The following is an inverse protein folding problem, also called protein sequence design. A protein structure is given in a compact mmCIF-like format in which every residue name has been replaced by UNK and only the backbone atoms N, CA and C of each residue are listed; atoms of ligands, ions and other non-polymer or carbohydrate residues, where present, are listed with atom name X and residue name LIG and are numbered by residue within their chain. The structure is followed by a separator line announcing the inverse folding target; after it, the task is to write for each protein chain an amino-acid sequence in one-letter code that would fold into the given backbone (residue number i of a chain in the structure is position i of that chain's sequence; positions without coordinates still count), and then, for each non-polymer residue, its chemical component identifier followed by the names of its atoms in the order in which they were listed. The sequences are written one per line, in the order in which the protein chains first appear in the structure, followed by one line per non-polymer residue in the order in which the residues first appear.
data_IF_256940041966
#
_entry.id   IF_256940041966
#
_cell.length_a   1.000
_cell.length_b   1.000
_cell.length_c   1.000
_cell.angle_alpha   90.00
_cell.angle_beta   90.00
_cell.angle_gamma   90.00
#
_symmetry.space_group_name_H-M   'P 1'
#
loop_
_entity.id
_entity.type
_entity.pdbx_description
1 polymer ?
#
# COMPACT_ATOMS: atom_id res chain seq x y z
N UNK A 1 -3.51 19.95 -18.91
CA UNK A 1 -4.35 19.32 -18.64
C UNK A 1 -4.05 17.55 -17.56
N UNK A 2 -4.23 16.61 -16.61
CA UNK A 2 -4.26 15.74 -15.97
C UNK A 2 -3.61 14.77 -16.54
N UNK A 3 -2.68 13.85 -16.82
CA UNK A 3 -2.25 12.76 -17.29
C UNK A 3 -1.61 11.37 -16.44
N UNK A 4 -1.62 10.33 -16.85
CA UNK A 4 -0.87 9.20 -15.54
C UNK A 4 -0.13 8.81 -16.29
N UNK A 5 1.73 8.63 -16.43
CA UNK A 5 2.27 7.57 -16.41
C UNK A 5 2.66 6.45 -15.62
N UNK A 6 3.39 5.60 -15.79
CA UNK A 6 4.09 4.41 -14.98
C UNK A 6 5.46 4.29 -15.27
N UNK A 7 6.11 4.94 -13.96
CA UNK A 7 7.71 4.52 -13.96
C UNK A 7 8.20 3.37 -13.17
N UNK A 8 8.43 2.42 -14.20
CA UNK A 8 8.92 1.45 -14.37
C UNK A 8 10.85 1.26 -13.65
N UNK A 9 10.84 0.74 -11.84
CA UNK A 9 11.96 0.38 -12.11
C UNK A 9 12.54 1.71 -11.08
N UNK A 10 11.77 2.36 -10.77
CA UNK A 10 11.81 3.87 -10.16
C UNK A 10 11.69 3.31 -8.41
N UNK A 11 12.64 3.09 -7.59
CA UNK A 11 12.07 2.17 -6.36
C UNK A 11 12.64 3.47 -5.00
N UNK A 12 13.32 4.43 -5.52
CA UNK A 12 14.19 5.06 -4.01
C UNK A 12 13.17 6.18 -4.10
N UNK A 13 12.62 6.49 -2.95
CA UNK A 13 11.96 7.68 -2.76
C UNK A 13 12.63 9.35 -2.66
N UNK A 14 13.98 9.22 -2.30
CA UNK A 14 14.68 10.41 -2.69
C UNK A 14 14.67 10.57 -3.97
N UNK A 15 14.62 9.47 -5.00
CA UNK A 15 15.22 10.14 -6.70
C UNK A 15 13.80 10.46 -6.96
N UNK A 16 12.52 9.72 -6.44
CA UNK A 16 11.24 10.42 -6.79
C UNK A 16 10.97 11.77 -6.89
N UNK A 17 11.55 12.03 -5.29
CA UNK A 17 11.82 13.44 -4.72
C UNK A 17 12.03 14.62 -6.33
N UNK A 18 13.01 13.97 -5.96
CA UNK A 18 14.24 14.86 -7.27
C UNK A 18 13.60 15.15 -8.62
N UNK A 19 12.92 13.66 -9.18
CA UNK A 19 12.59 13.55 -10.34
C UNK A 19 11.01 14.44 -9.99
N UNK A 20 10.34 14.70 -9.35
CA UNK A 20 9.41 15.54 -8.96
C UNK A 20 9.32 16.77 -9.40
N UNK A 21 10.41 17.27 -8.44
CA UNK A 21 11.20 18.69 -8.39
C UNK A 21 11.87 18.88 -9.93
N UNK A 22 12.24 18.53 -10.31
CA UNK A 22 12.79 18.74 -11.53
C UNK A 22 11.66 18.77 -12.95
N UNK A 23 10.64 18.11 -12.44
CA UNK A 23 9.35 18.11 -13.97
C UNK A 23 8.46 19.41 -13.22
N UNK A 24 8.59 19.45 -12.20
CA UNK A 24 7.85 21.04 -12.08
C UNK A 24 8.22 22.18 -12.01
N UNK A 25 9.76 22.09 -12.06
CA UNK A 25 10.61 23.55 -13.22
C UNK A 25 10.48 23.44 -14.65
N UNK A 26 9.88 22.56 -15.08
CA UNK A 26 9.01 22.10 -16.78
C UNK A 26 8.41 23.57 -16.62
N UNK A 27 8.69 24.45 -18.02
CA UNK A 27 7.90 25.47 -17.90
C UNK A 27 6.13 24.61 -18.72
N UNK A 28 6.39 23.41 -19.23
CA UNK A 28 4.91 22.87 -19.57
C UNK A 28 4.46 22.37 -18.56
N UNK A 29 5.17 22.07 -17.32
CA UNK A 29 4.34 21.45 -16.28
C UNK A 29 4.16 22.22 -14.79
N UNK A 30 2.71 22.12 -14.09
CA UNK A 30 2.47 22.69 -13.49
C UNK A 30 2.11 21.65 -11.73
N UNK A 31 2.09 20.44 -11.82
CA UNK A 31 2.05 19.58 -10.55
C UNK A 31 2.51 18.26 -11.38
N UNK A 32 3.01 17.78 -10.52
CA UNK A 32 3.76 16.23 -10.81
C UNK A 32 4.12 15.64 -9.28
N UNK A 33 3.51 14.34 -9.68
CA UNK A 33 3.11 13.57 -8.05
C UNK A 33 3.56 12.53 -8.70
N UNK A 34 4.58 11.42 -7.58
CA UNK A 34 5.20 9.68 -8.06
C UNK A 34 4.82 9.25 -6.19
N UNK A 35 3.60 8.19 -6.63
CA UNK A 35 3.47 7.15 -5.95
C UNK A 35 4.36 5.91 -5.87
N UNK A 36 4.90 5.36 -5.19
CA UNK A 36 6.23 4.86 -5.12
C UNK A 36 5.48 3.35 -5.30
N UNK A 37 3.99 3.13 -4.54
CA UNK A 37 3.22 1.70 -3.92
C UNK A 37 2.59 1.32 -5.62
N UNK A 38 1.94 2.84 -6.08
CA UNK A 38 1.10 1.83 -7.13
C UNK A 38 2.00 2.39 -8.63
N UNK A 39 3.20 2.91 -8.58
CA UNK A 39 4.51 2.76 -9.86
C UNK A 39 3.86 4.31 -10.47
N UNK A 40 2.73 4.66 -10.10
CA UNK A 40 1.88 5.93 -10.75
C UNK A 40 2.63 7.26 -10.30
N UNK A 41 3.15 8.19 -11.76
CA UNK A 41 3.58 9.57 -12.18
C UNK A 41 2.01 10.51 -12.41
N UNK A 42 1.39 10.98 -11.43
CA UNK A 42 0.34 12.05 -12.07
C UNK A 42 0.85 13.67 -12.31
N UNK A 43 0.88 13.75 -13.35
CA UNK A 43 1.66 15.18 -14.09
C UNK A 43 0.37 15.98 -14.75
N UNK A 44 0.31 17.02 -14.51
CA UNK A 44 -0.21 17.99 -15.21
C UNK A 44 0.07 19.11 -15.78
N UNK A 45 0.12 19.33 -17.27
CA UNK A 45 0.85 19.60 -17.88
C UNK A 45 0.18 20.49 -19.45
N UNK A 46 0.42 21.45 -19.96
CA UNK A 46 -0.19 22.55 -20.78
C UNK A 46 0.27 21.60 -22.06
N UNK A 47 1.32 21.24 -22.43
CA UNK A 47 1.50 20.07 -23.73
C UNK A 47 0.79 19.31 -24.04
N UNK A 48 0.08 19.03 -24.94
CA UNK A 48 -1.28 18.14 -25.49
C UNK A 48 -0.57 17.29 -26.00
N UNK A 49 0.65 16.90 -26.67
CA UNK A 49 1.50 15.87 -27.22
C UNK A 49 1.81 14.89 -26.25
N UNK A 50 1.32 13.57 -26.14
CA UNK A 50 1.63 12.75 -24.99
C UNK A 50 3.01 11.90 -25.28
N UNK A 51 3.11 12.22 -26.79
CA UNK A 51 4.84 11.15 -26.81
C UNK A 51 6.21 12.18 -26.58
N UNK A 52 5.96 13.42 -26.59
CA UNK A 52 6.58 14.90 -26.07
C UNK A 52 6.87 15.02 -25.18
N UNK A 53 5.54 14.95 -24.32
CA UNK A 53 5.63 14.50 -22.84
C UNK A 53 5.92 13.54 -22.36
N UNK A 54 6.12 12.44 -22.77
CA UNK A 54 6.69 10.84 -22.50
C UNK A 54 8.35 11.43 -22.32
N UNK A 55 9.01 11.80 -23.98
CA UNK A 55 10.21 11.93 -24.03
C UNK A 55 10.63 12.94 -22.48
N UNK A 56 9.69 13.75 -22.59
CA UNK A 56 10.15 15.45 -21.46
C UNK A 56 10.75 14.34 -20.00
N UNK A 57 9.36 13.49 -20.01
CA UNK A 57 9.58 12.79 -18.50
C UNK A 57 10.74 12.10 -18.51
N UNK A 58 10.94 10.75 -19.53
CA UNK A 58 12.07 10.08 -19.54
C UNK A 58 13.69 10.53 -19.49
N UNK A 59 13.52 12.06 -20.31
CA UNK A 59 14.83 12.82 -20.13
C UNK A 59 15.20 12.97 -18.70
N UNK A 60 14.05 13.32 -18.01
CA UNK A 60 14.21 14.10 -16.37
C UNK A 60 14.64 12.67 -15.12
N UNK A 61 13.74 11.35 -15.80
CA UNK A 61 14.50 10.60 -15.39
C UNK A 61 15.54 10.00 -15.32
N UNK A 62 16.20 9.82 -16.40
CA UNK A 62 17.76 9.01 -17.00
C UNK A 62 19.02 9.96 -16.27
N UNK A 63 18.18 11.75 -15.89
CA UNK A 63 19.49 12.50 -15.75
C UNK A 63 19.52 12.07 -14.08
N UNK A 64 18.30 11.64 -13.54
CA UNK A 64 18.61 11.08 -11.97
C UNK A 64 18.80 10.22 -11.51
N UNK A 65 18.03 8.78 -11.99
CA UNK A 65 18.27 7.58 -12.18
C UNK A 65 18.20 6.52 -13.14
N UNK A 66 19.47 5.78 -13.34
CA UNK A 66 19.22 4.96 -14.56
C UNK A 66 18.83 3.45 -14.50
N UNK A 67 18.06 3.30 -15.73
CA UNK A 67 17.23 2.23 -15.90
C UNK A 67 15.63 2.34 -15.48
N UNK A 68 15.31 3.84 -15.33
CA UNK A 68 13.72 4.02 -15.15
C UNK A 68 12.95 3.74 -16.55
N UNK A 69 11.61 3.26 -16.53
CA UNK A 69 11.35 3.73 -18.07
C UNK A 69 9.79 3.81 -17.81
N UNK A 70 9.57 4.78 -18.52
CA UNK A 70 8.27 5.77 -18.61
C UNK A 70 7.59 5.40 -19.89
N UNK A 71 6.16 4.99 -18.78
CA UNK A 71 5.35 3.96 -19.75
C UNK A 71 3.87 4.71 -19.82
N UNK A 72 3.39 5.20 -21.19
CA UNK A 72 1.73 5.35 -20.25
C UNK A 72 1.30 4.26 -19.86
N UNK A 73 0.13 4.61 -18.70
CA UNK A 73 -0.40 4.31 -17.82
C UNK A 73 -1.73 3.60 -18.25
N UNK A 74 -1.79 2.70 -18.39
CA UNK A 74 -3.07 1.74 -19.21
C UNK A 74 -3.66 0.93 -17.46
N UNK A 75 -4.93 1.05 -17.50
CA UNK A 75 -5.75 1.21 -16.45
C UNK A 75 -5.80 -0.70 -17.08
N UNK A 76 -4.80 -1.58 -15.87
CA UNK A 76 -5.25 -3.30 -15.82
C UNK A 76 -7.04 -3.23 -16.17
N UNK A 77 -7.70 -3.83 -16.66
CA UNK A 77 -8.66 -4.34 -17.03
C UNK A 77 -8.98 -4.90 -15.47
N UNK A 78 -10.07 -4.61 -14.43
CA UNK A 78 -10.03 -5.46 -13.62
C UNK A 78 -10.83 -6.55 -14.08
N UNK A 79 -9.98 -7.47 -13.56
CA UNK A 79 -11.00 -8.76 -13.40
C UNK A 79 -11.25 -8.94 -12.34
N UNK A 80 -13.22 -8.67 -12.63
CA UNK A 80 -13.71 -8.31 -11.62
C UNK A 80 -13.86 -10.07 -10.89
N UNK A 81 -12.77 -9.72 -9.58
CA UNK A 81 -13.08 -10.85 -8.91
C UNK A 81 -14.33 -10.28 -7.83
N UNK A 82 -15.32 -10.56 -8.13
CA UNK A 82 -16.35 -10.79 -7.19
C UNK A 82 -16.09 -11.44 -5.95
N UNK A 83 -15.46 -10.93 -5.22
CA UNK A 83 -15.48 -11.41 -3.86
C UNK A 83 -16.24 -10.88 -3.09
N UNK A 84 -17.51 -11.65 -2.90
CA UNK A 84 -18.51 -10.96 -2.02
C UNK A 84 -18.19 -11.40 -0.40
N UNK A 85 -17.88 -10.20 0.18
CA UNK A 85 -17.92 -10.00 1.68
C UNK A 85 -18.27 -9.19 2.09
N UNK A 86 -19.52 -8.85 1.83
CA UNK A 86 -19.78 -8.03 2.95
C UNK A 86 -19.27 -7.72 4.22
N UNK A 87 -18.56 -6.65 4.79
CA UNK A 87 -17.65 -5.93 5.35
C UNK A 87 -19.01 -5.65 6.90
N UNK A 88 -19.07 -6.99 7.41
CA UNK A 88 -19.77 -6.60 8.51
C UNK A 88 -18.95 -5.51 9.57
N UNK A 89 -19.24 -4.31 9.55
CA UNK A 89 -18.47 -3.45 10.08
C UNK A 89 -18.62 -3.49 12.01
N UNK A 90 -19.66 -4.74 12.82
CA UNK A 90 -19.52 -5.42 13.91
C UNK A 90 -18.56 -6.12 14.57
N UNK A 91 -17.40 -6.70 13.75
CA UNK A 91 -16.97 -7.59 13.70
C UNK A 91 -15.37 -6.94 14.81
N UNK A 92 -15.01 -5.61 14.28
CA UNK A 92 -13.87 -5.16 15.21
C UNK A 92 -14.30 -4.71 16.08
N UNK A 93 -15.25 -3.88 16.74
CA UNK A 93 -16.15 -3.35 17.78
C UNK A 93 -16.30 -4.86 18.89
N UNK A 94 -17.24 -5.81 18.64
CA UNK A 94 -16.92 -7.09 19.02
C UNK A 94 -15.97 -7.78 19.53
N UNK A 95 -15.12 -8.10 18.62
CA UNK A 95 -13.26 -8.52 18.78
C UNK A 95 -13.17 -7.72 19.89
N UNK A 96 -13.37 -6.43 20.08
CA UNK A 96 -12.32 -5.07 20.74
C UNK A 96 -12.91 -5.32 22.10
N UNK A 97 -14.50 -5.40 22.25
CA UNK A 97 -15.18 -5.60 23.76
C UNK A 97 -14.91 -6.94 24.18
N UNK A 98 -14.97 -8.36 23.61
CA UNK A 98 -14.59 -9.46 24.08
C UNK A 98 -12.71 -9.34 24.49
N UNK A 99 -12.11 -8.54 24.03
CA UNK A 99 -10.61 -8.52 24.25
C UNK A 99 -10.46 -7.87 25.43
N UNK A 100 -11.73 -6.81 25.26
CA UNK A 100 -11.17 -6.14 26.72
C UNK A 100 -12.44 -7.11 28.29
N UNK A 101 -13.44 -7.63 28.04
CA UNK A 101 -13.84 -8.14 29.11
C UNK A 101 -12.71 -9.08 29.76
N UNK A 102 -12.26 -10.27 28.82
CA UNK A 102 -11.17 -11.52 29.23
C UNK A 102 -10.21 -10.49 29.72
N UNK A 103 -9.48 -9.57 29.40
CA UNK A 103 -8.28 -9.35 29.87
C UNK A 103 -9.06 -8.87 31.51
N UNK A 104 -10.37 -7.93 31.66
CA UNK A 104 -10.63 -7.41 33.16
C UNK A 104 -10.73 -8.65 33.60
N UNK A 105 -11.39 -9.81 33.15
CA UNK A 105 -11.64 -10.95 34.26
C UNK A 105 -10.59 -11.42 34.35
N UNK A 106 -9.38 -11.67 33.61
CA UNK A 106 -8.11 -12.24 34.06
C UNK A 106 -7.76 -11.59 35.37
N UNK A 107 -7.73 -10.11 34.92
CA UNK A 107 -6.68 -9.88 36.14
C UNK A 107 -7.62 -8.85 37.43
N UNK A 108 -9.04 -9.08 37.09
CA UNK A 108 -9.81 -9.01 38.56
C UNK A 108 -10.24 -10.11 39.30
N UNK A 109 -9.92 -11.31 38.87
CA UNK A 109 -10.54 -12.56 39.62
C UNK A 109 -9.56 -13.47 40.43
N UNK A 110 -8.32 -12.94 39.94
CA UNK A 110 -7.24 -14.26 40.17
C UNK A 110 -7.87 -15.27 40.16
N UNK A 111 -8.57 -16.04 39.03
CA UNK A 111 -9.51 -17.44 39.48
C UNK A 111 -8.65 -18.34 38.69
N UNK A 112 -7.33 -17.81 37.91
CA UNK A 112 -6.76 -18.82 36.69
C UNK A 112 -5.89 -19.33 38.23
N UNK A 113 -5.20 -20.43 38.35
CA UNK A 113 -4.13 -20.56 39.28
C UNK A 113 -2.96 -20.50 37.62
N UNK A 114 -1.78 -19.80 38.76
CA UNK A 114 -0.47 -19.37 38.23
C UNK A 114 0.25 -20.65 36.42
N UNK A 115 -0.56 -21.70 37.45
CA UNK A 115 0.65 -22.79 36.27
C UNK A 115 -0.80 -23.02 34.94
N UNK A 116 -1.69 -22.45 35.18
CA UNK A 116 -2.69 -22.38 33.27
C UNK A 116 -2.70 -21.02 33.30
N UNK A 117 -1.98 -19.89 33.39
CA UNK A 117 -1.87 -19.15 33.04
C UNK A 117 -1.28 -18.61 31.64
N UNK A 118 -0.07 -18.94 31.88
CA UNK A 118 1.23 -19.36 30.39
C UNK A 118 0.31 -20.19 29.17
N UNK A 119 -0.18 -21.46 29.53
CA UNK A 119 -1.16 -21.84 28.16
C UNK A 119 -1.93 -21.12 28.04
N UNK A 120 -3.02 -20.85 28.78
CA UNK A 120 -3.91 -19.78 28.69
C UNK A 120 -3.94 -18.81 27.29
N UNK A 121 -2.95 -18.07 27.79
CA UNK A 121 -2.05 -16.61 26.61
C UNK A 121 -1.54 -17.51 25.69
N UNK A 122 -1.07 -18.80 25.77
CA UNK A 122 -0.94 -19.14 24.18
C UNK A 122 -2.00 -19.31 23.44
N UNK A 123 -3.24 -20.16 24.20
CA UNK A 123 -4.61 -20.81 23.37
C UNK A 123 -4.88 -19.52 22.70
N UNK A 124 -5.21 -17.93 23.77
CA UNK A 124 -5.26 -16.94 23.35
C UNK A 124 -4.94 -16.19 21.74
N UNK A 125 -3.54 -16.13 21.94
CA UNK A 125 -2.94 -15.48 21.11
C UNK A 125 -2.63 -16.48 19.73
N UNK A 126 -2.97 -18.17 19.72
CA UNK A 126 -2.91 -18.81 18.58
C UNK A 126 -4.18 -18.26 18.03
N UNK A 127 -5.57 -18.33 18.69
CA UNK A 127 -6.63 -18.30 18.41
C UNK A 127 -6.65 -16.68 17.83
N UNK A 128 -6.64 -15.74 18.60
CA UNK A 128 -6.77 -14.62 17.52
C UNK A 128 -5.97 -14.08 16.86
N UNK A 129 -4.91 -14.88 16.99
CA UNK A 129 -3.50 -14.40 15.55
C UNK A 129 -3.48 -15.36 14.68
N UNK A 130 -4.33 -16.75 14.50
CA UNK A 130 -3.85 -17.63 13.39
C UNK A 130 -4.06 -17.65 11.80
N UNK A 131 -5.42 -16.16 12.52
CA UNK A 131 -5.92 -15.80 10.42
C UNK A 131 -5.31 -14.99 9.72
N UNK A 132 -4.44 -14.28 10.89
CA UNK A 132 -3.42 -13.59 10.51
C UNK A 132 -2.19 -13.78 9.57
N UNK A 133 -1.62 -14.83 10.33
CA UNK A 133 -0.24 -15.54 10.18
C UNK A 133 -0.44 -16.24 8.78
N UNK A 134 -1.98 -17.16 8.68
CA UNK A 134 -1.82 -17.91 7.94
C UNK A 134 -2.18 -17.05 6.65
N UNK A 135 -2.83 -15.71 6.58
CA UNK A 135 -3.45 -14.95 5.91
C UNK A 135 -1.73 -14.57 4.99
N UNK A 136 -0.58 -14.19 5.91
CA UNK A 136 0.46 -13.62 5.41
C UNK A 136 0.92 -14.78 4.98
N UNK A 137 1.33 -15.59 5.14
CA UNK A 137 2.14 -17.07 4.89
C UNK A 137 1.47 -17.12 3.23
N UNK A 138 -0.20 -17.23 3.22
CA UNK A 138 -0.76 -17.61 1.93
C UNK A 138 -0.36 -16.56 0.69
N UNK A 139 -0.42 -15.35 1.29
CA UNK A 139 0.25 -14.06 0.38
C UNK A 139 1.74 -14.25 0.38
N UNK A 140 1.95 -14.22 0.84
CA UNK A 140 4.14 -14.60 0.86
C UNK A 140 3.89 -15.95 -0.41
N UNK A 141 3.24 -16.91 -0.25
CA UNK A 141 3.85 -18.13 -1.25
C UNK A 141 3.37 -17.85 -2.44
N UNK A 142 2.57 -16.76 -2.38
CA UNK A 142 2.27 -16.43 -4.01
C UNK A 142 2.84 -14.87 -4.55
N UNK A 143 4.10 -14.57 -4.00
CA UNK A 143 4.92 -13.31 -4.81
C UNK A 143 5.84 -14.40 -5.25
#
# INVERSE_FOLDING_TARGET
MERIFTLQNLNCANCASVIEEKLIQLESVSAATFTIGTKQLRITSTLEDMDALQEQIQAVCDATEDGVVVVPFVRAAKKAKQDDHDHEHNASLSAIIVGAIVMAVAELTNWVPEQYMTPLLIVTFVVLGWRIVWAAVKNGMKG
#
